data_IF_486759701269
#
_entry.id   IF_486759701269
#
_cell.length_a   1.000
_cell.length_b   1.000
_cell.length_c   1.000
_cell.angle_alpha   90.00
_cell.angle_beta   90.00
_cell.angle_gamma   90.00
#
_symmetry.space_group_name_H-M   'P 1'
#
loop_
_entity.id
_entity.type
_entity.pdbx_description
1 polymer ?
#
# COMPACT_ATOMS: atom_id res chain seq x y z
N UNK A 1 47.52 2.94 24.75
CA UNK A 1 46.09 3.53 23.66
C UNK A 1 45.97 2.29 23.15
N UNK A 2 45.00 2.47 22.98
CA UNK A 2 44.30 1.77 21.77
C UNK A 2 43.07 2.62 20.79
N UNK A 3 43.35 3.89 20.12
CA UNK A 3 42.80 4.73 19.33
C UNK A 3 42.63 4.22 17.73
N UNK A 4 43.20 3.02 17.27
CA UNK A 4 43.43 2.08 16.17
C UNK A 4 41.84 1.28 15.52
N UNK A 5 41.96 0.29 17.03
CA UNK A 5 40.71 -0.30 16.33
C UNK A 5 39.48 -0.48 16.22
N UNK A 6 38.75 0.84 16.68
CA UNK A 6 37.27 1.16 16.23
C UNK A 6 37.23 1.40 15.15
N UNK A 7 38.15 2.13 14.12
CA UNK A 7 37.89 2.07 13.13
C UNK A 7 37.85 1.28 12.09
N UNK A 8 37.67 -0.09 12.61
CA UNK A 8 37.54 -1.20 11.74
C UNK A 8 36.98 -2.30 11.93
N UNK A 9 35.64 -1.51 12.67
CA UNK A 9 34.53 -2.16 12.80
C UNK A 9 33.61 -1.80 12.21
N UNK A 10 32.31 -2.43 11.02
CA UNK A 10 32.00 -2.22 10.14
C UNK A 10 30.41 -2.57 10.93
N UNK A 11 29.36 -1.99 10.43
CA UNK A 11 28.41 -2.19 11.04
C UNK A 11 26.88 -2.08 9.75
N UNK A 12 26.02 -3.12 9.95
CA UNK A 12 24.68 -2.94 9.11
C UNK A 12 23.82 -2.76 10.26
N UNK A 13 23.04 -1.95 9.72
CA UNK A 13 21.37 -2.13 10.51
C UNK A 13 20.62 -1.44 9.23
N UNK A 14 19.28 -2.03 9.70
CA UNK A 14 17.73 -1.36 9.01
C UNK A 14 18.15 0.05 8.89
N UNK A 15 17.99 1.02 7.84
CA UNK A 15 17.54 2.20 7.81
C UNK A 15 16.25 2.92 8.49
N UNK A 16 15.47 1.84 8.62
CA UNK A 16 13.97 1.92 8.74
C UNK A 16 13.14 0.82 9.98
N UNK A 17 13.47 1.06 11.34
CA UNK A 17 12.81 0.37 11.99
C UNK A 17 11.58 0.32 12.33
N UNK A 18 10.63 -0.87 13.11
CA UNK A 18 9.52 -0.39 13.77
C UNK A 18 9.51 -0.98 15.15
N UNK A 19 8.38 -0.08 15.10
CA UNK A 19 7.93 -0.64 16.92
C UNK A 19 7.70 -1.98 17.48
N UNK A 20 7.98 -2.33 17.80
CA UNK A 20 7.33 -4.02 18.71
C UNK A 20 8.35 -5.15 17.67
N UNK A 21 8.81 -4.77 16.72
CA UNK A 21 9.10 -5.86 15.81
C UNK A 21 10.67 -5.99 15.94
N UNK A 22 11.31 -6.97 15.79
CA UNK A 22 12.78 -7.43 16.38
C UNK A 22 14.15 -7.01 15.43
N UNK A 23 14.25 -6.20 15.51
CA UNK A 23 16.03 -5.54 14.59
C UNK A 23 17.00 -6.48 14.89
N UNK A 24 17.83 -6.62 13.73
CA UNK A 24 19.11 -7.04 13.86
C UNK A 24 20.17 -5.85 13.38
N UNK A 25 21.20 -5.83 14.10
CA UNK A 25 22.41 -5.48 13.94
C UNK A 25 23.68 -6.31 13.82
N UNK A 26 23.71 -6.06 12.45
CA UNK A 26 25.40 -7.30 11.72
C UNK A 26 26.75 -5.81 12.49
N UNK A 27 27.48 -6.36 13.83
CA UNK A 27 28.87 -5.78 13.49
C UNK A 27 29.76 -6.87 13.16
N UNK A 28 30.89 -6.34 12.56
CA UNK A 28 31.85 -6.99 11.52
C UNK A 28 33.18 -6.63 12.54
N UNK A 29 33.95 -6.96 12.78
CA UNK A 29 34.75 -6.87 13.85
C UNK A 29 36.04 -7.55 13.47
N UNK A 30 36.00 -8.21 12.68
CA UNK A 30 37.30 -9.34 11.97
C UNK A 30 38.49 -8.23 11.87
N UNK A 31 38.71 -7.01 11.71
CA UNK A 31 39.93 -6.71 11.35
C UNK A 31 40.32 -5.72 12.99
N UNK A 32 39.31 -5.32 13.50
CA UNK A 32 39.38 -4.87 14.89
C UNK A 32 40.05 -5.19 16.02
N UNK A 33 40.89 -6.24 15.78
CA UNK A 33 41.38 -7.40 16.38
C UNK A 33 40.93 -7.90 17.63
N UNK A 34 41.36 -8.48 18.97
CA UNK A 34 40.73 -8.78 19.93
C UNK A 34 39.94 -7.80 20.48
N UNK A 35 38.40 -8.32 21.08
CA UNK A 35 37.40 -7.31 22.23
C UNK A 35 36.26 -8.14 21.29
N UNK A 36 34.93 -7.40 21.89
CA UNK A 36 33.79 -7.49 22.06
C UNK A 36 33.02 -6.55 21.58
N UNK A 37 31.95 -6.45 20.83
CA UNK A 37 30.83 -5.14 20.63
C UNK A 37 29.97 -4.70 21.71
N UNK A 38 29.28 -4.36 22.30
CA UNK A 38 28.26 -3.47 23.31
C UNK A 38 27.63 -2.56 22.75
N UNK A 39 25.80 -3.09 22.67
CA UNK A 39 24.81 -2.27 21.80
C UNK A 39 24.18 -1.76 22.76
N UNK A 40 24.02 -0.07 22.71
CA UNK A 40 22.81 0.40 23.46
C UNK A 40 21.49 1.24 23.26
N UNK A 41 20.36 0.65 23.25
CA UNK A 41 19.50 1.17 22.51
C UNK A 41 18.70 2.42 23.87
N UNK A 42 18.84 3.90 23.47
CA UNK A 42 18.15 4.72 24.11
C UNK A 42 16.99 5.61 23.05
N UNK A 43 15.66 5.33 23.90
CA UNK A 43 14.79 5.55 23.47
C UNK A 43 14.44 7.07 23.24
N UNK A 44 12.69 7.36 22.89
CA UNK A 44 12.81 8.87 22.78
C UNK A 44 12.09 9.60 24.34
N UNK A 45 12.59 8.36 25.37
CA UNK A 45 12.30 8.86 26.55
C UNK A 45 13.43 8.79 27.49
N UNK A 46 14.70 8.63 26.83
CA UNK A 46 16.07 8.56 27.90
C UNK A 46 16.51 7.18 28.63
N UNK A 47 15.11 6.22 27.71
CA UNK A 47 15.63 4.81 28.71
C UNK A 47 16.12 4.15 27.63
N UNK A 48 17.42 3.98 28.37
CA UNK A 48 18.03 2.84 27.97
C UNK A 48 18.23 1.64 28.16
N UNK A 49 18.74 0.52 27.31
CA UNK A 49 18.63 -0.83 27.43
C UNK A 49 19.51 -1.54 26.42
N UNK A 50 20.30 -2.43 26.68
CA UNK A 50 21.26 -3.05 25.70
C UNK A 50 20.51 -4.25 25.14
N UNK A 51 21.46 -4.29 23.93
CA UNK A 51 21.02 -5.28 22.82
C UNK A 51 21.24 -6.84 23.54
N UNK A 52 20.47 -7.61 22.71
CA UNK A 52 20.84 -8.92 23.11
C UNK A 52 22.17 -9.60 21.52
N UNK A 53 23.70 -9.75 22.16
CA UNK A 53 24.54 -10.01 21.20
C UNK A 53 24.83 -11.20 21.08
N UNK A 54 24.88 -12.14 19.83
CA UNK A 54 25.35 -13.32 19.68
C UNK A 54 26.44 -13.09 18.97
N UNK A 55 27.70 -14.16 18.78
CA UNK A 55 28.88 -14.34 17.88
C UNK A 55 28.25 -15.39 16.87
N UNK A 56 28.85 -14.51 15.76
CA UNK A 56 28.12 -16.00 14.67
C UNK A 56 30.08 -16.51 13.99
N UNK A 57 31.09 -16.23 14.97
CA UNK A 57 32.43 -16.89 14.60
C UNK A 57 33.19 -15.15 13.55
N UNK A 58 34.48 -16.10 13.66
CA UNK A 58 35.48 -14.82 12.86
C UNK A 58 35.07 -13.93 12.98
N UNK A 59 34.85 -13.26 14.84
CA UNK A 59 35.01 -11.90 14.65
C UNK A 59 33.27 -10.68 13.69
N UNK A 60 32.41 -11.66 13.52
CA UNK A 60 31.28 -11.36 13.22
C UNK A 60 29.92 -11.27 14.86
N UNK A 61 29.33 -10.45 14.75
CA UNK A 61 28.44 -10.44 15.87
C UNK A 61 26.53 -9.87 15.22
N UNK A 62 25.92 -10.65 15.93
CA UNK A 62 24.61 -9.67 15.43
C UNK A 62 23.78 -9.33 17.04
N UNK A 63 23.49 -8.01 17.24
CA UNK A 63 22.64 -7.61 18.25
C UNK A 63 21.51 -7.31 17.87
N UNK A 64 20.33 -8.14 18.86
CA UNK A 64 18.99 -8.02 18.13
C UNK A 64 18.31 -7.07 19.68
N UNK A 65 17.32 -6.93 19.14
CA UNK A 65 16.85 -5.44 20.01
C UNK A 65 15.12 -5.22 19.49
N UNK A 66 13.89 -5.18 20.61
CA UNK A 66 13.03 -4.84 20.01
C UNK A 66 12.88 -3.45 20.72
N UNK A 67 12.78 -2.49 20.21
CA UNK A 67 12.68 -0.88 20.25
C UNK A 67 10.74 -0.86 20.83
N UNK A 68 10.29 -0.66 22.00
CA UNK A 68 9.17 -0.65 22.97
C UNK A 68 8.50 0.96 21.75
N UNK A 69 8.93 1.70 21.17
CA UNK A 69 8.23 3.08 21.28
C UNK A 69 8.80 3.57 19.98
N UNK A 70 7.89 4.24 18.97
CA UNK A 70 8.30 4.88 17.58
C UNK A 70 8.98 6.01 18.22
N UNK A 71 9.59 6.84 17.45
CA UNK A 71 10.67 7.78 17.43
C UNK A 71 11.57 7.91 17.02
N UNK A 72 12.35 8.92 17.16
CA UNK A 72 13.93 9.32 16.90
C UNK A 72 15.03 8.10 18.27
N UNK A 73 15.48 7.36 17.56
CA UNK A 73 16.09 6.42 19.25
C UNK A 73 18.09 6.71 18.38
N UNK A 74 18.61 6.47 19.62
CA UNK A 74 19.54 6.84 19.73
C UNK A 74 20.29 5.48 20.49
N UNK A 75 21.36 4.58 18.95
CA UNK A 75 21.98 3.21 19.39
C UNK A 75 23.76 3.59 19.54
N UNK A 76 24.07 3.43 20.78
CA UNK A 76 25.47 3.43 20.52
C UNK A 76 25.77 2.22 20.81
N UNK A 77 27.27 1.62 20.13
CA UNK A 77 27.96 1.24 19.27
C UNK A 77 29.45 1.04 20.19
N UNK A 78 30.17 0.10 20.61
CA UNK A 78 30.94 0.30 21.26
C UNK A 78 32.00 -1.18 20.78
N UNK A 79 33.23 -1.16 21.02
CA UNK A 79 34.54 -2.45 20.68
C UNK A 79 35.16 -2.32 21.57
N UNK A 80 35.32 -3.31 22.99
CA UNK A 80 35.83 -3.30 24.47
C UNK A 80 36.04 -1.89 24.87
N UNK A 81 34.65 -1.25 25.13
CA UNK A 81 34.17 -0.01 25.59
C UNK A 81 34.72 1.50 24.64
N UNK A 82 35.38 1.19 23.70
CA UNK A 82 35.54 2.38 22.72
C UNK A 82 34.79 2.58 21.67
N UNK A 83 33.67 4.40 21.72
CA UNK A 83 33.05 4.10 20.78
C UNK A 83 33.30 3.64 19.36
N UNK A 84 33.07 2.94 18.45
CA UNK A 84 32.87 3.07 16.81
C UNK A 84 32.89 4.12 16.12
N UNK A 85 33.50 4.10 15.33
CA UNK A 85 33.28 5.08 14.34
C UNK A 85 31.55 5.61 13.92
N UNK A 86 31.39 6.66 13.82
CA UNK A 86 30.02 7.09 13.85
C UNK A 86 29.40 6.54 14.55
N UNK A 87 29.71 5.83 15.70
CA UNK A 87 29.06 6.15 16.84
C UNK A 87 28.53 7.31 17.63
N UNK A 88 27.09 7.51 18.65
CA UNK A 88 26.00 6.96 18.33
C UNK A 88 25.47 7.19 16.84
N UNK A 89 24.47 6.06 16.67
CA UNK A 89 23.77 6.12 15.38
C UNK A 89 22.29 6.92 15.96
N UNK A 90 21.72 7.67 15.29
CA UNK A 90 20.31 7.70 15.52
C UNK A 90 19.28 7.07 14.01
N UNK A 91 18.30 6.10 14.90
CA UNK A 91 17.44 5.94 14.10
C UNK A 91 16.11 6.03 14.19
N UNK A 92 15.20 5.83 13.21
CA UNK A 92 13.74 6.41 12.93
C UNK A 92 13.32 5.03 13.27
N UNK A 93 12.82 5.07 14.21
CA UNK A 93 11.59 3.75 14.65
C UNK A 93 10.23 4.35 14.22
N UNK A 94 9.40 3.66 13.64
CA UNK A 94 8.10 3.54 13.34
C UNK A 94 7.13 2.53 13.47
N UNK A 95 5.29 3.10 13.88
CA UNK A 95 4.38 2.51 14.45
C UNK A 95 4.77 1.23 13.90
N UNK A 96 4.39 0.10 14.51
CA UNK A 96 4.05 -1.20 14.45
C UNK A 96 2.84 -1.12 13.02
N UNK A 97 2.57 -1.62 11.98
CA UNK A 97 1.65 -1.74 11.36
C UNK A 97 1.35 -3.40 11.16
N UNK A 98 -0.23 -4.13 10.63
CA UNK A 98 -0.61 -5.10 10.56
C UNK A 98 -1.65 -5.22 8.86
N UNK A 99 -1.00 -5.78 7.80
CA UNK A 99 -1.62 -5.78 6.26
C UNK A 99 -2.93 -6.63 6.53
N UNK A 100 -2.71 -7.75 7.65
CA UNK A 100 -3.90 -8.51 7.73
C UNK A 100 -5.20 -7.82 8.41
N UNK A 101 -5.12 -7.05 9.08
CA UNK A 101 -6.15 -6.28 9.68
C UNK A 101 -6.78 -5.16 9.06
N UNK A 102 -6.29 -4.86 7.76
CA UNK A 102 -6.97 -4.01 6.68
C UNK A 102 -8.22 -4.97 6.17
N UNK A 103 -9.66 -4.32 6.19
CA UNK A 103 -10.48 -4.38 5.54
C UNK A 103 -10.91 -3.89 4.15
N UNK A 104 -11.44 -4.74 3.52
CA UNK A 104 -11.64 -4.31 2.03
C UNK A 104 -12.91 -4.84 1.70
N UNK A 105 -14.04 -4.17 1.67
CA UNK A 105 -15.48 -4.37 1.20
C UNK A 105 -16.08 -3.42 0.32
N UNK A 106 -16.74 -3.75 -0.24
CA UNK A 106 -18.08 -3.07 -1.65
C UNK A 106 -17.84 -3.82 -3.15
N UNK A 107 -18.74 -2.88 -3.95
CA UNK A 107 -19.28 -3.71 -5.07
C UNK A 107 -18.20 -3.89 -5.48
N UNK A 108 -17.24 -2.86 -6.12
CA UNK A 108 -16.12 -2.66 -6.96
C UNK A 108 -14.68 -3.77 -7.02
N UNK A 109 -14.80 -4.98 -5.98
CA UNK A 109 -14.13 -6.10 -5.77
C UNK A 109 -14.67 -7.45 -5.26
N UNK A 110 -16.27 -7.21 -6.56
CA UNK A 110 -17.10 -8.33 -6.50
C UNK A 110 -17.32 -8.40 -8.24
N UNK A 111 -17.76 -10.18 -8.73
CA UNK A 111 -17.93 -9.85 -9.69
C UNK A 111 -19.68 -9.05 -10.12
N UNK A 112 -19.79 -9.11 -10.90
CA UNK A 112 -21.53 -8.39 -11.05
C UNK A 112 -21.23 -7.25 -11.47
N UNK A 113 -20.08 -6.48 -11.45
CA UNK A 113 -20.54 -5.02 -11.73
C UNK A 113 -20.72 -4.68 -13.01
N UNK A 114 -21.37 -3.99 -13.82
CA UNK A 114 -21.61 -3.96 -15.11
C UNK A 114 -19.97 -2.90 -15.45
N UNK A 115 -19.82 -3.49 -16.86
CA UNK A 115 -18.78 -2.09 -17.40
C UNK A 115 -19.28 -0.97 -17.56
N UNK A 116 -18.53 0.39 -18.24
CA UNK A 116 -18.90 1.66 -18.43
C UNK A 116 -19.64 2.34 -17.36
N UNK A 117 -19.73 1.58 -15.95
CA UNK A 117 -19.77 2.33 -14.93
C UNK A 117 -19.23 2.66 -14.04
N UNK A 118 -19.17 4.04 -13.45
CA UNK A 118 -18.20 3.66 -12.10
C UNK A 118 -18.70 3.05 -10.96
N UNK A 119 -17.91 2.36 -10.13
CA UNK A 119 -18.23 1.60 -9.37
C UNK A 119 -16.97 2.10 -8.25
N UNK A 120 -16.86 1.41 -6.90
CA UNK A 120 -16.13 1.75 -5.57
C UNK A 120 -16.36 0.55 -5.01
N UNK A 121 -14.96 0.71 -4.17
CA UNK A 121 -14.76 -0.22 -3.42
C UNK A 121 -14.30 0.72 -2.01
N UNK A 122 -14.48 -0.07 -0.82
CA UNK A 122 -14.57 0.89 0.71
C UNK A 122 -12.64 0.07 1.17
N UNK A 123 -11.77 0.36 1.09
CA UNK A 123 -10.36 -0.03 2.41
C UNK A 123 -10.61 0.69 3.99
N UNK A 124 -10.49 0.50 4.91
CA UNK A 124 -10.71 0.52 6.58
C UNK A 124 -9.48 0.22 6.62
N UNK A 125 -8.48 0.81 7.31
CA UNK A 125 -7.06 0.33 7.81
C UNK A 125 -7.18 0.85 9.34
N UNK A 126 -8.38 1.35 9.88
CA UNK A 126 -8.54 1.99 11.49
C UNK A 126 -7.15 0.78 12.15
N UNK A 127 -7.72 -0.15 12.23
CA UNK A 127 -6.94 -1.13 13.11
C UNK A 127 -5.79 -1.47 12.75
N UNK A 128 -4.87 -1.71 11.32
CA UNK A 128 -3.99 -1.96 11.01
C UNK A 128 -2.63 -1.12 11.51
N UNK A 129 -2.82 -0.26 12.08
CA UNK A 129 -1.34 1.00 12.30
C UNK A 129 -1.49 2.02 11.07
N UNK A 130 -0.48 2.66 11.16
CA UNK A 130 -0.49 3.48 10.21
C UNK A 130 0.96 3.22 8.95
N UNK A 131 0.45 2.87 7.51
CA UNK A 131 1.77 2.82 6.68
C UNK A 131 0.99 3.08 5.13
N UNK A 132 1.54 3.51 4.37
CA UNK A 132 1.14 3.17 3.27
C UNK A 132 0.23 2.46 2.23
N UNK A 133 -1.11 2.83 1.98
CA UNK A 133 -2.03 2.20 1.05
C UNK A 133 -1.80 1.89 -0.60
N UNK A 134 -1.19 0.91 -1.48
CA UNK A 134 -1.23 1.25 -2.92
C UNK A 134 -2.16 0.50 -3.55
N UNK A 135 -2.59 0.27 -4.16
CA UNK A 135 -4.14 -0.03 -5.19
C UNK A 135 -3.13 0.14 -6.66
N UNK A 136 -3.44 -1.01 -7.20
CA UNK A 136 -3.20 -1.29 -8.60
C UNK A 136 -4.32 -2.25 -9.16
N UNK A 137 -5.12 -1.57 -10.09
CA UNK A 137 -6.20 -2.23 -10.68
C UNK A 137 -5.99 -2.51 -12.17
N UNK A 138 -5.99 -3.93 -12.80
CA UNK A 138 -5.78 -4.26 -13.96
C UNK A 138 -7.18 -5.28 -14.88
N UNK A 139 -7.03 -4.39 -15.99
CA UNK A 139 -8.35 -5.50 -16.67
C UNK A 139 -7.52 -6.57 -17.34
N UNK A 140 -8.09 -7.61 -17.99
CA UNK A 140 -8.04 -9.00 -18.59
C UNK A 140 -6.51 -8.93 -19.90
N UNK A 141 -6.39 -7.94 -19.95
CA UNK A 141 -5.21 -7.90 -20.89
C UNK A 141 -3.63 -7.13 -20.22
N UNK A 142 -3.77 -7.21 -18.93
CA UNK A 142 -2.93 -6.55 -17.75
C UNK A 142 -2.73 -5.48 -18.14
N UNK A 143 -3.46 -4.08 -18.57
CA UNK A 143 -3.05 -2.88 -18.46
C UNK A 143 -3.86 -2.32 -17.60
N UNK A 144 -3.52 -1.43 -16.51
CA UNK A 144 -3.44 -1.05 -15.59
C UNK A 144 -4.72 0.29 -15.49
N UNK A 145 -5.63 0.18 -14.94
CA UNK A 145 -7.08 1.18 -14.76
C UNK A 145 -7.04 1.91 -13.79
N UNK A 146 -7.29 3.25 -14.38
CA UNK A 146 -7.53 4.46 -13.45
C UNK A 146 -8.00 4.41 -12.78
N UNK A 147 -7.33 4.59 -11.52
CA UNK A 147 -8.52 4.69 -9.97
C UNK A 147 -8.18 6.50 -9.16
N UNK A 148 -9.08 6.24 -8.67
CA UNK A 148 -9.18 7.57 -7.95
C UNK A 148 -9.31 7.25 -6.52
N UNK A 149 -8.42 7.31 -5.51
CA UNK A 149 -8.20 7.11 -3.63
C UNK A 149 -8.69 8.09 -3.56
N UNK A 150 -9.92 8.43 -2.81
CA UNK A 150 -10.66 9.33 -1.25
C UNK A 150 -10.44 9.31 -0.44
N UNK A 151 -9.49 9.63 0.70
CA UNK A 151 -8.92 9.71 2.33
C UNK A 151 -10.19 10.40 2.80
N UNK A 152 -10.56 10.07 3.70
CA UNK A 152 -11.65 10.09 4.41
C UNK A 152 -11.65 10.95 5.96
N UNK A 153 -10.01 11.10 6.16
CA UNK A 153 -9.15 11.11 7.09
C UNK A 153 -9.63 10.70 8.65
N UNK A 154 -10.59 9.26 8.64
CA UNK A 154 -10.59 8.80 9.76
C UNK A 154 -10.20 7.32 9.80
N UNK A 155 -8.87 7.12 8.89
CA UNK A 155 -8.22 6.09 8.85
C UNK A 155 -9.28 4.65 7.55
N UNK A 156 -9.94 5.36 6.67
CA UNK A 156 -10.78 4.82 5.77
C UNK A 156 -10.74 5.45 4.53
N UNK A 157 -10.66 4.87 3.31
CA UNK A 157 -10.32 5.23 1.86
C UNK A 157 -11.74 4.91 1.17
N UNK A 158 -12.12 5.52 -0.16
CA UNK A 158 -13.29 5.40 -0.70
C UNK A 158 -12.48 5.06 -2.10
N UNK A 159 -12.42 3.91 -2.67
CA UNK A 159 -11.14 4.02 -3.98
C UNK A 159 -12.52 3.89 -5.64
N UNK A 160 -12.06 4.56 -6.33
CA UNK A 160 -13.60 4.44 -7.33
C UNK A 160 -12.60 4.60 -8.68
N UNK A 161 -13.21 3.76 -9.65
CA UNK A 161 -12.66 3.47 -11.15
C UNK A 161 -13.76 2.85 -11.99
N UNK A 162 -13.71 2.60 -12.94
CA UNK A 162 -14.31 2.31 -14.24
C UNK A 162 -13.65 1.44 -15.10
N UNK A 163 -13.98 0.13 -15.52
CA UNK A 163 -13.87 -0.86 -16.27
C UNK A 163 -14.48 -0.40 -17.53
N UNK A 164 -14.17 -0.58 -18.64
CA UNK A 164 -14.55 0.12 -20.36
C UNK A 164 -15.30 -1.34 -20.86
N UNK A 165 -14.51 -2.67 -20.29
CA UNK A 165 -14.55 -3.49 -20.91
C UNK A 165 -15.33 -4.84 -20.19
N UNK A 166 -15.81 -5.70 -20.57
CA UNK A 166 -16.46 -6.85 -19.79
C UNK A 166 -15.17 -7.98 -19.65
N UNK A 167 -15.35 -8.30 -19.01
CA UNK A 167 -14.19 -9.44 -18.51
C UNK A 167 -13.56 -9.52 -17.16
N UNK A 168 -12.21 -10.23 -17.21
CA UNK A 168 -11.51 -10.49 -15.73
C UNK A 168 -10.95 -9.19 -15.63
N UNK A 169 -11.10 -8.75 -14.22
CA UNK A 169 -9.79 -7.90 -13.30
C UNK A 169 -9.45 -8.32 -12.05
N UNK A 170 -8.52 -8.02 -12.11
CA UNK A 170 -7.83 -7.51 -11.01
C UNK A 170 -7.47 -6.59 -10.18
N UNK A 171 -7.77 -6.66 -8.59
CA UNK A 171 -7.73 -5.50 -7.81
C UNK A 171 -6.66 -5.77 -6.65
N UNK A 172 -5.17 -5.23 -6.53
CA UNK A 172 -4.44 -5.40 -5.87
C UNK A 172 -4.26 -4.64 -4.75
N UNK A 173 -4.64 -4.67 -3.62
CA UNK A 173 -4.29 -4.04 -2.46
C UNK A 173 -3.29 -4.46 -1.62
N UNK A 174 -2.38 -3.41 -1.05
CA UNK A 174 -1.06 -3.30 -0.56
C UNK A 174 -0.92 -2.59 0.72
N UNK A 175 -0.45 -3.11 1.75
CA UNK A 175 -0.73 -2.03 2.91
C UNK A 175 0.97 -2.10 3.29
N UNK A 176 1.33 -0.67 3.56
CA UNK A 176 3.23 -1.10 3.95
C UNK A 176 3.97 -1.70 2.85
N UNK A 177 3.53 -2.01 1.71
CA UNK A 177 4.02 -3.15 0.29
C UNK A 177 3.71 -4.31 0.29
N UNK A 178 2.86 -4.85 1.74
CA UNK A 178 2.38 -6.35 1.92
C UNK A 178 1.03 -6.24 1.46
N UNK A 179 0.69 -7.05 0.69
CA UNK A 179 -0.55 -7.83 0.40
C UNK A 179 -1.69 -7.77 1.56
N UNK A 180 -2.90 -7.33 1.67
CA UNK A 180 -3.93 -7.24 2.51
C UNK A 180 -4.70 -8.65 2.42
N UNK A 181 -5.38 -8.65 3.19
CA UNK A 181 -6.10 -10.34 3.11
C UNK A 181 -6.84 -10.35 1.73
N UNK A 182 -7.32 -11.40 1.32
CA UNK A 182 -8.01 -11.56 0.58
C UNK A 182 -7.42 -10.73 -1.17
N UNK A 183 -6.65 -9.71 -0.70
CA UNK A 183 -5.86 -9.09 -2.41
C UNK A 183 -4.65 -10.62 -2.96
N UNK A 184 -4.68 -11.17 -4.43
CA UNK A 184 -5.82 -10.07 -5.45
C UNK A 184 -7.37 -10.06 -4.94
N UNK A 185 -8.08 -9.62 -5.27
CA UNK A 185 -9.56 -9.60 -5.79
C UNK A 185 -9.47 -9.60 -7.09
N UNK A 186 -10.64 -10.31 -7.56
CA UNK A 186 -10.92 -10.83 -8.79
C UNK A 186 -11.86 -11.08 -9.16
N UNK A 187 -12.79 -10.35 -9.90
CA UNK A 187 -14.06 -9.62 -10.76
C UNK A 187 -14.37 -9.88 -12.40
N UNK A 188 -15.49 -10.05 -12.17
CA UNK A 188 -15.81 -10.11 -14.22
C UNK A 188 -16.95 -9.61 -13.83
N UNK A 189 -17.18 -8.42 -14.90
CA UNK A 189 -18.06 -7.38 -15.58
C UNK A 189 -18.75 -8.25 -16.65
N UNK A 190 -19.90 -8.66 -16.70
CA UNK A 190 -20.35 -9.92 -17.08
C UNK A 190 -21.21 -9.30 -18.46
N UNK A 191 -21.56 -7.62 -18.12
CA UNK A 191 -22.10 -7.26 -19.65
C UNK A 191 -21.68 -5.57 -19.31
N UNK A 192 -21.89 -5.20 -20.34
CA UNK A 192 -22.04 -3.12 -20.37
C UNK A 192 -23.17 -2.23 -20.11
N UNK A 193 -22.86 -1.60 -19.60
CA UNK A 193 -24.47 -0.55 -19.38
C UNK A 193 -24.85 -0.04 -21.03
N UNK A 194 -25.93 -0.41 -20.94
CA UNK A 194 -26.64 0.25 -21.91
C UNK A 194 -26.75 -1.33 -23.29
N UNK A 195 -26.73 -1.92 -22.64
CA UNK A 195 -26.48 -3.37 -23.32
C UNK A 195 -28.30 -4.05 -22.84
N UNK A 196 -28.80 -5.00 -23.66
CA UNK A 196 -30.01 -5.38 -23.52
C UNK A 196 -30.19 -6.21 -21.84
N UNK A 197 -29.19 -6.90 -22.13
CA UNK A 197 -28.83 -7.76 -20.09
C UNK A 197 -28.71 -6.74 -19.26
N UNK A 198 -28.49 -5.65 -19.49
CA UNK A 198 -28.52 -4.67 -18.30
C UNK A 198 -29.57 -3.81 -18.13
N UNK A 199 -30.77 -3.57 -19.26
CA UNK A 199 -31.98 -3.20 -18.77
C UNK A 199 -32.53 -4.57 -18.54
N UNK A 200 -32.56 -5.60 -18.97
CA UNK A 200 -33.38 -6.95 -18.14
C UNK A 200 -33.41 -7.66 -17.16
N UNK A 201 -32.00 -7.20 -16.28
CA UNK A 201 -31.63 -7.65 -15.06
C UNK A 201 -31.66 -6.23 -14.21
N UNK A 202 -31.84 -4.82 -14.58
CA UNK A 202 -31.79 -3.80 -13.45
C UNK A 202 -32.84 -2.91 -13.64
N UNK A 203 -33.83 -2.98 -14.88
CA UNK A 203 -34.77 -1.90 -14.66
C UNK A 203 -35.92 -2.61 -15.11
N UNK A 204 -37.14 -3.26 -13.88
CA UNK A 204 -37.99 -3.65 -14.13
C UNK A 204 -38.84 -3.06 -14.88
N UNK A 205 -39.77 -3.82 -15.81
CA UNK A 205 -40.23 -3.46 -16.70
C UNK A 205 -41.78 -2.83 -15.60
N UNK A 206 -41.72 -1.34 -15.39
CA UNK A 206 -42.74 -0.88 -15.61
C UNK A 206 -43.47 -0.28 -16.88
N UNK A 207 -44.80 -0.85 -17.05
CA UNK A 207 -45.31 -1.22 -18.16
C UNK A 207 -45.80 -0.17 -18.67
N UNK A 208 -44.68 0.83 -19.78
CA UNK A 208 -45.18 1.61 -20.66
C UNK A 208 -43.97 2.18 -21.68
N UNK A 209 -43.26 0.53 -22.02
CA UNK A 209 -42.53 0.57 -22.81
C UNK A 209 -42.10 -0.13 -24.15
N UNK A 210 -43.23 -1.16 -24.21
CA UNK A 210 -43.49 -1.55 -25.93
C UNK A 210 -43.51 -0.43 -26.60
N UNK A 211 -43.96 0.48 -26.84
CA UNK A 211 -44.15 1.53 -27.74
C UNK A 211 -42.92 2.80 -27.75
N UNK A 212 -41.88 2.41 -26.86
CA UNK A 212 -40.75 3.70 -26.83
C UNK A 212 -39.72 3.07 -27.92
N UNK A 213 -39.68 1.77 -27.23
CA UNK A 213 -38.41 0.53 -28.45
C UNK A 213 -38.72 0.79 -29.62
N UNK A 214 -40.11 0.67 -30.02
CA UNK A 214 -39.68 0.96 -31.24
C UNK A 214 -39.89 2.06 -32.85
N UNK A 215 -39.63 3.14 -31.36
CA UNK A 215 -38.67 4.52 -31.91
C UNK A 215 -37.71 4.79 -32.62
N UNK A 216 -36.81 4.15 -31.93
CA UNK A 216 -35.37 4.57 -31.75
C UNK A 216 -34.90 3.42 -32.78
N UNK A 217 -35.46 2.35 -33.32
CA UNK A 217 -34.57 1.61 -34.03
C UNK A 217 -34.44 2.22 -35.67
N UNK A 218 -34.31 3.40 -35.63
CA UNK A 218 -34.51 4.42 -37.05
C UNK A 218 -33.90 5.95 -36.40
N UNK A 219 -32.85 5.58 -36.17
CA UNK A 219 -31.98 7.01 -36.35
C UNK A 219 -30.80 6.90 -36.40
N UNK A 220 -30.42 7.33 -38.04
CA UNK A 220 -29.56 6.85 -39.00
C UNK A 220 -28.06 7.83 -38.14
N UNK A 221 -27.08 8.01 -37.96
CA UNK A 221 -26.10 8.93 -37.19
C UNK A 221 -25.59 9.51 -38.32
N UNK A 222 -25.93 10.21 -38.98
CA UNK A 222 -24.57 11.31 -40.02
C UNK A 222 -25.60 12.66 -39.86
N UNK A 223 -24.71 13.92 -39.09
CA UNK A 223 -24.39 14.81 -39.99
C UNK A 223 -24.15 16.26 -38.99
N UNK A 224 -23.07 16.31 -38.88
CA UNK A 224 -22.56 17.83 -38.61
C UNK A 224 -22.63 18.52 -39.43
N UNK A 225 -23.41 19.54 -39.29
CA UNK A 225 -23.15 20.76 -39.95
C UNK A 225 -24.06 22.02 -38.99
N UNK A 226 -23.09 23.44 -38.93
CA UNK A 226 -23.04 24.09 -37.96
C UNK A 226 -24.26 25.17 -38.79
N UNK A 227 -25.04 26.28 -38.00
CA UNK A 227 -25.08 27.79 -38.88
C UNK A 227 -26.52 28.04 -39.18
N UNK A 228 -27.23 28.21 -38.18
CA UNK A 228 -27.31 29.85 -38.46
C UNK A 228 -29.04 30.32 -39.31
N UNK A 229 -29.93 30.89 -38.52
CA UNK A 229 -30.63 31.78 -38.59
C UNK A 229 -31.86 31.87 -39.58
N UNK A 230 -33.09 31.78 -38.98
CA UNK A 230 -34.60 32.36 -39.37
C UNK A 230 -34.83 33.45 -40.10
N UNK A 231 -35.19 33.63 -41.16
CA UNK A 231 -36.16 34.52 -41.21
C UNK A 231 -37.48 34.28 -42.25
N UNK A 232 -38.52 34.66 -41.57
CA UNK A 232 -39.96 34.26 -41.89
C UNK A 232 -40.36 35.60 -43.60
N UNK A 233 -40.64 34.91 -44.43
CA UNK A 233 -41.85 35.39 -44.94
C UNK A 233 -42.51 34.92 -45.87
N UNK A 234 -44.27 35.22 -46.13
CA UNK A 234 -45.22 34.98 -47.22
C UNK A 234 -44.80 34.37 -48.09
#
# INVERSE_FOLDING_TARGET
MPSGYSNKVYVKMSQTMRANVQQEILIDGQFAGSGIPSVDITDIHDRRKPANIRSRGEGIYVAEFTPSSEGLHRVDIAWSDYPIAKSPFNVQVFPHFEPHKVIVDGPGIRSGVPASLPTNFRVDTREAGFEHLDILIKNFEGLIVPNKINDNKDGTYNVHYRLEDVGLYTVNVNYGGIPVNNSPFIGTPDYKAGDEIYYRDHIQETHTSKHVASQYRSVDFRLLVVGGHMSDIT
#
